data_IF_383205380856
#
_entry.id   IF_383205380856
#
_cell.length_a   1.000
_cell.length_b   1.000
_cell.length_c   1.000
_cell.angle_alpha   90.00
_cell.angle_beta   90.00
_cell.angle_gamma   90.00
#
_symmetry.space_group_name_H-M   'P 1'
#
loop_
_entity.id
_entity.type
_entity.pdbx_description
1 polymer ?
#
# COMPACT_ATOMS: atom_id res chain seq x y z
N UNK A 1 -16.10 14.84 -3.76
CA UNK A 1 -15.74 13.24 -3.44
C UNK A 1 -14.98 12.35 -4.72
N UNK A 2 -13.58 11.99 -4.47
CA UNK A 2 -13.29 11.30 -5.51
C UNK A 2 -13.65 10.65 -5.86
N UNK A 3 -13.33 9.53 -7.29
CA UNK A 3 -13.90 8.18 -7.90
C UNK A 3 -13.28 7.00 -7.33
N UNK A 4 -11.79 7.29 -8.56
CA UNK A 4 -10.57 6.73 -8.21
C UNK A 4 -9.62 7.29 -7.43
N UNK A 5 -8.61 6.43 -6.89
CA UNK A 5 -7.46 7.19 -5.67
C UNK A 5 -6.24 6.16 -6.39
N UNK A 6 -5.40 6.73 -6.70
CA UNK A 6 -3.87 6.02 -6.67
C UNK A 6 -2.95 5.98 -5.59
N UNK A 7 -3.04 5.09 -5.17
CA UNK A 7 -1.77 4.68 -3.85
C UNK A 7 -0.67 4.53 -3.95
N UNK A 8 0.25 5.17 -3.82
CA UNK A 8 1.62 4.83 -4.00
C UNK A 8 2.46 4.52 -3.35
N UNK A 9 3.05 3.88 -2.87
CA UNK A 9 3.72 3.06 -1.58
C UNK A 9 5.09 3.09 -2.07
N UNK A 10 6.06 3.74 -1.47
CA UNK A 10 7.60 3.62 -1.51
C UNK A 10 7.92 2.62 -0.70
N UNK A 11 9.73 2.34 -0.70
CA UNK A 11 10.57 1.21 -0.38
C UNK A 11 10.23 1.50 1.53
N UNK A 12 10.72 2.80 1.56
CA UNK A 12 11.30 2.86 3.09
C UNK A 12 9.41 2.89 3.85
N UNK A 13 8.19 2.95 3.06
CA UNK A 13 7.00 2.51 3.82
C UNK A 13 6.72 1.18 3.77
N UNK A 14 6.84 0.20 3.33
CA UNK A 14 6.52 -1.07 2.79
C UNK A 14 7.62 -2.24 3.73
N UNK A 15 8.99 -1.17 4.11
CA UNK A 15 10.27 -1.73 4.80
C UNK A 15 9.84 -1.77 6.58
N UNK A 16 9.12 -0.52 6.55
CA UNK A 16 8.92 0.24 8.17
C UNK A 16 10.46 0.68 8.34
N UNK A 17 11.25 1.53 7.58
CA UNK A 17 12.37 1.78 7.62
C UNK A 17 13.69 0.43 7.65
N UNK A 18 13.32 -0.90 7.98
CA UNK A 18 13.96 -1.81 7.79
C UNK A 18 14.61 -2.33 6.18
N UNK A 19 15.70 -3.32 6.47
CA UNK A 19 16.22 -3.53 4.82
C UNK A 19 15.51 -4.86 4.16
N UNK A 20 14.13 -5.57 4.97
CA UNK A 20 13.26 -6.52 4.90
C UNK A 20 12.05 -5.51 4.92
N UNK A 21 11.27 -6.40 3.86
CA UNK A 21 9.75 -5.99 3.85
C UNK A 21 8.81 -6.45 5.28
N UNK A 22 8.50 -5.48 5.68
CA UNK A 22 7.45 -5.50 6.62
C UNK A 22 6.02 -5.72 6.22
N UNK A 23 5.57 -7.16 6.67
CA UNK A 23 4.53 -8.21 5.89
C UNK A 23 3.17 -7.64 7.04
N UNK A 24 3.66 -7.66 8.46
CA UNK A 24 2.77 -7.06 9.36
C UNK A 24 2.10 -5.42 8.54
N UNK A 25 3.28 -4.43 8.58
CA UNK A 25 2.25 -3.14 8.16
C UNK A 25 2.32 -3.47 6.68
N UNK A 26 2.31 -4.15 5.86
CA UNK A 26 1.87 -4.14 4.28
C UNK A 26 0.42 -4.21 4.75
N UNK A 27 0.19 -6.06 5.57
CA UNK A 27 -1.13 -6.03 5.86
C UNK A 27 -2.25 -4.74 6.63
N UNK A 28 -1.96 -4.03 7.27
CA UNK A 28 -2.37 -2.65 7.51
C UNK A 28 -2.43 -1.79 6.57
N UNK A 29 -2.35 -1.47 5.74
CA UNK A 29 -1.97 -0.76 4.42
C UNK A 29 -3.07 -1.46 3.55
N UNK A 30 -2.90 -3.05 2.97
CA UNK A 30 -3.90 -3.88 2.22
C UNK A 30 -5.76 -3.25 2.95
N UNK A 31 -5.79 -3.16 4.45
CA UNK A 31 -6.90 -3.30 4.74
C UNK A 31 -7.33 -2.18 4.62
N UNK A 32 -7.04 -0.75 4.51
CA UNK A 32 -6.98 0.58 4.24
C UNK A 32 -7.88 0.56 3.11
N UNK A 33 -6.56 -0.34 2.09
CA UNK A 33 -7.45 -0.22 0.77
C UNK A 33 -7.99 -0.87 0.39
N UNK A 34 -8.92 -2.23 1.24
CA UNK A 34 -9.72 -2.98 1.20
C UNK A 34 -10.54 -1.90 1.76
N UNK A 35 -10.83 -1.19 2.31
CA UNK A 35 -12.04 -0.57 3.09
C UNK A 35 -12.21 0.67 1.96
N UNK A 36 -11.28 1.13 1.44
CA UNK A 36 -11.56 2.04 0.21
C UNK A 36 -12.59 1.56 -0.69
N UNK A 37 -11.97 0.14 -1.29
CA UNK A 37 -12.72 -0.51 -2.47
C UNK A 37 -14.06 -1.12 -2.06
N UNK A 38 -14.30 -1.31 -0.84
CA UNK A 38 -15.51 -1.59 -0.13
C UNK A 38 -16.62 -0.39 -0.14
N UNK A 39 -16.04 0.70 -0.17
CA UNK A 39 -16.99 1.65 -0.39
C UNK A 39 -16.69 1.99 -1.76
N UNK A 40 -16.84 1.78 -2.69
CA UNK A 40 -16.85 1.64 -3.88
C UNK A 40 -15.97 2.91 -4.99
N UNK A 41 -14.95 2.84 -4.44
CA UNK A 41 -13.56 3.68 -4.88
C UNK A 41 -12.85 2.49 -5.57
N UNK A 42 -12.60 3.25 -6.88
CA UNK A 42 -11.38 2.70 -7.40
C UNK A 42 -10.11 3.00 -7.52
N UNK A 43 -9.46 1.60 -6.89
CA UNK A 43 -8.16 1.73 -5.75
C UNK A 43 -6.93 0.85 -7.31
N UNK A 44 -6.19 1.88 -7.31
CA UNK A 44 -4.91 1.46 -7.71
C UNK A 44 -3.76 1.56 -6.83
N UNK A 45 -3.06 0.59 -6.77
CA UNK A 45 -1.60 0.50 -6.13
C UNK A 45 -0.77 0.36 -6.81
N UNK A 46 0.22 1.14 -6.53
CA UNK A 46 1.67 1.90 -7.32
C UNK A 46 2.78 1.11 -6.53
N UNK A 47 3.82 0.34 -6.42
CA UNK A 47 4.61 -0.25 -5.29
C UNK A 47 6.29 -0.11 -5.79
N UNK A 48 7.05 0.15 -4.97
CA UNK A 48 8.15 0.22 -4.75
C UNK A 48 8.85 -1.21 -4.09
N UNK A 49 9.48 -1.45 -3.63
CA UNK A 49 10.33 -2.52 -2.76
C UNK A 49 10.74 -3.44 -3.43
N UNK A 50 10.52 -3.24 -5.12
CA UNK A 50 11.17 -4.80 -5.53
C UNK A 50 12.63 -5.32 -5.38
N UNK A 51 13.33 -4.21 -5.29
CA UNK A 51 14.85 -4.66 -5.11
C UNK A 51 15.33 -4.86 -3.22
N UNK A 52 14.21 -4.54 -2.63
CA UNK A 52 14.31 -4.39 -1.06
C UNK A 52 14.73 -5.65 -0.40
N UNK A 53 15.27 -6.61 -1.15
CA UNK A 53 15.38 -8.10 -0.29
C UNK A 53 16.64 -8.39 -0.73
#
# INVERSE_FOLDING_TARGET
MYKRVVIKLGTSVLTGGTPSLDHPHMVELVRQCADLHKRGKDVIVCTSGAIAV
#
